data_IF_796797674108
#
_entry.id   IF_796797674108
#
_cell.length_a   1.000
_cell.length_b   1.000
_cell.length_c   1.000
_cell.angle_alpha   90.00
_cell.angle_beta   90.00
_cell.angle_gamma   90.00
#
_symmetry.space_group_name_H-M   'P 1'
#
loop_
_entity.id
_entity.type
_entity.pdbx_description
1 polymer ?
#
# COMPACT_ATOMS: atom_id res chain seq x y z
N UNK A 1 12.79 -0.04 13.87
CA UNK A 1 11.73 0.25 14.55
C UNK A 1 10.20 -0.19 13.79
N UNK A 2 9.29 -0.03 14.28
CA UNK A 2 7.63 -0.27 13.23
C UNK A 2 7.63 1.36 12.72
N UNK A 3 6.95 1.67 11.74
CA UNK A 3 6.47 2.62 11.23
C UNK A 3 5.03 3.04 12.06
N UNK A 4 4.73 4.19 12.02
CA UNK A 4 3.48 4.55 12.22
C UNK A 4 2.97 5.34 11.33
N UNK A 5 1.78 4.98 10.65
CA UNK A 5 0.93 5.98 10.16
C UNK A 5 0.06 6.63 10.37
N UNK A 6 -0.08 8.34 10.32
CA UNK A 6 -0.59 9.32 11.29
C UNK A 6 -2.47 9.12 11.01
N UNK A 7 -2.80 8.35 10.31
CA UNK A 7 -3.73 8.65 9.63
C UNK A 7 -4.99 7.06 9.29
N UNK A 8 -4.07 6.05 10.01
CA UNK A 8 -4.37 4.70 9.55
C UNK A 8 -4.22 3.81 11.10
N UNK A 9 -5.14 2.87 11.40
CA UNK A 9 -5.07 2.23 12.38
C UNK A 9 -4.11 0.78 11.95
N UNK A 10 -3.15 0.54 12.31
CA UNK A 10 -2.08 -0.90 11.80
C UNK A 10 -2.13 -1.86 13.29
N UNK A 11 -2.64 -3.24 13.48
CA UNK A 11 -2.75 -4.01 12.10
C UNK A 11 -4.45 -3.95 11.97
N UNK A 12 -4.80 -4.14 11.33
CA UNK A 12 -6.20 -4.29 10.90
C UNK A 12 -6.92 -5.38 11.33
N UNK A 13 -8.13 -5.29 12.26
CA UNK A 13 -8.80 -6.72 12.66
C UNK A 13 -8.92 -7.65 11.50
N UNK A 14 -9.01 -9.15 11.44
CA UNK A 14 -9.19 -9.40 10.39
C UNK A 14 -10.63 -9.56 9.42
N UNK A 15 -11.80 -9.20 10.60
CA UNK A 15 -12.78 -8.39 10.12
C UNK A 15 -13.12 -7.33 9.31
N UNK A 16 -12.02 -6.28 9.87
CA UNK A 16 -12.34 -5.19 9.33
C UNK A 16 -11.66 -4.80 7.82
N UNK A 17 -10.12 -5.95 8.03
CA UNK A 17 -9.45 -6.31 6.40
C UNK A 17 -10.36 -6.77 5.35
N UNK A 18 -11.57 -8.02 5.92
CA UNK A 18 -12.31 -8.30 5.01
C UNK A 18 -13.35 -7.80 4.30
N UNK A 19 -14.06 -6.48 5.04
CA UNK A 19 -14.99 -5.92 5.04
C UNK A 19 -14.08 -4.91 3.92
N UNK A 20 -13.16 -4.71 3.92
CA UNK A 20 -12.59 -3.51 3.07
C UNK A 20 -12.18 -4.16 1.95
N UNK A 21 -11.50 -4.99 1.77
CA UNK A 21 -11.24 -6.60 0.92
C UNK A 21 -12.49 -6.26 -0.08
N UNK A 22 -13.63 -6.92 0.75
CA UNK A 22 -15.13 -6.90 -0.23
C UNK A 22 -15.46 -5.82 -0.88
N UNK A 23 -15.19 -4.98 -0.20
CA UNK A 23 -15.49 -3.33 -1.11
C UNK A 23 -14.62 -2.84 -1.81
N UNK A 24 -13.38 -2.81 -1.52
CA UNK A 24 -12.67 -1.79 -2.37
C UNK A 24 -11.43 -3.02 -3.33
N UNK A 25 -12.00 -4.48 -3.51
CA UNK A 25 -10.57 -5.34 -3.51
C UNK A 25 -9.18 -5.35 -3.36
N UNK A 26 -8.58 -4.11 -3.10
CA UNK A 26 -7.40 -3.96 -2.45
C UNK A 26 -7.38 -3.32 -1.07
N UNK A 27 -6.17 -3.77 -0.25
CA UNK A 27 -6.53 -3.47 1.42
C UNK A 27 -4.93 -3.23 1.48
N UNK A 28 -3.98 -2.16 2.09
CA UNK A 28 -3.20 -2.00 2.80
C UNK A 28 -3.22 -3.07 4.35
N UNK A 29 -2.29 -3.81 4.42
CA UNK A 29 -2.20 -4.78 5.40
C UNK A 29 -1.71 -4.39 6.88
N UNK A 30 0.05 -4.36 5.94
CA UNK A 30 0.94 -3.58 7.37
C UNK A 30 1.98 -2.71 6.57
N UNK A 31 2.78 -1.95 7.37
CA UNK A 31 3.72 -1.15 6.85
C UNK A 31 4.86 -1.00 7.70
N UNK A 32 6.15 -1.61 7.52
CA UNK A 32 7.32 -1.08 8.74
C UNK A 32 8.84 -0.36 7.83
N UNK A 33 8.83 0.41 8.60
CA UNK A 33 10.09 2.14 8.34
C UNK A 33 10.99 1.85 9.07
N UNK A 34 12.38 1.32 8.38
CA UNK A 34 13.54 0.75 8.72
C UNK A 34 14.27 2.13 8.30
N UNK A 35 15.26 3.09 8.73
CA UNK A 35 16.38 4.26 8.34
C UNK A 35 15.05 4.71 7.14
N UNK A 36 15.39 4.99 6.08
CA UNK A 36 14.77 5.46 4.33
C UNK A 36 14.03 4.46 3.97
N UNK A 37 13.63 3.22 4.70
CA UNK A 37 12.90 2.59 3.48
C UNK A 37 11.50 2.10 4.21
N UNK A 38 10.55 2.22 3.23
CA UNK A 38 9.17 2.11 3.95
C UNK A 38 8.90 0.39 3.24
N UNK A 39 8.39 -0.34 3.66
CA UNK A 39 8.13 -1.58 3.45
C UNK A 39 6.34 -1.83 3.49
N UNK A 40 5.57 -2.55 2.94
CA UNK A 40 4.10 -2.52 3.47
C UNK A 40 4.04 -3.68 2.40
N UNK A 41 2.88 -4.52 3.20
CA UNK A 41 2.16 -5.85 2.67
C UNK A 41 0.53 -5.42 2.41
N UNK A 42 0.46 -5.66 1.17
CA UNK A 42 -1.16 -5.38 0.12
C UNK A 42 -1.63 -6.92 0.12
N UNK A 43 -3.29 -6.96 0.51
CA UNK A 43 -3.58 -7.69 0.39
C UNK A 43 -4.76 -7.60 -0.85
N UNK A 44 -4.96 -8.45 -2.05
CA UNK A 44 -5.82 -8.08 -3.20
C UNK A 44 -6.90 -9.38 -3.43
N UNK A 45 -8.05 -9.16 -3.79
CA UNK A 45 -8.88 -10.16 -4.58
C UNK A 45 -8.06 -10.65 -5.47
N UNK A 46 -8.11 -12.06 -5.21
CA UNK A 46 -8.14 -12.94 -6.42
C UNK A 46 -8.90 -13.11 -7.29
N UNK A 47 -8.99 -11.58 -8.33
CA UNK A 47 -9.61 -11.64 -9.44
C UNK A 47 -9.21 -12.64 -10.90
N UNK A 48 -8.22 -12.45 -11.18
CA UNK A 48 -7.32 -13.24 -12.32
C UNK A 48 -6.23 -13.13 -11.88
N UNK A 49 -5.42 -14.29 -13.23
CA UNK A 49 -3.75 -14.33 -12.87
C UNK A 49 -3.21 -12.88 -13.18
N UNK A 50 -3.44 -12.41 -14.04
CA UNK A 50 -2.56 -11.38 -14.35
C UNK A 50 -3.18 -10.36 -13.50
N UNK A 51 -2.37 -9.71 -12.67
CA UNK A 51 -2.72 -8.40 -11.64
C UNK A 51 -1.39 -7.58 -11.38
N UNK A 52 -1.60 -6.46 -11.74
CA UNK A 52 -0.72 -5.42 -11.32
C UNK A 52 -0.67 -4.79 -10.38
N UNK A 53 0.11 -4.54 -9.32
CA UNK A 53 -0.15 -3.89 -7.78
C UNK A 53 1.13 -3.14 -8.25
N UNK A 54 0.76 -1.32 -7.95
CA UNK A 54 1.28 -0.72 -7.59
C UNK A 54 1.10 0.33 -6.71
N UNK A 55 2.94 0.93 -5.85
CA UNK A 55 1.92 2.46 -5.12
C UNK A 55 2.42 3.50 -5.27
N UNK A 56 1.47 4.63 -5.92
CA UNK A 56 1.68 5.90 -5.87
C UNK A 56 1.95 7.08 -4.74
N UNK A 57 3.11 7.72 -4.73
CA UNK A 57 3.75 8.08 -3.44
C UNK A 57 4.16 9.22 -4.10
N UNK A 58 4.03 10.57 -2.79
CA UNK A 58 4.44 11.51 -2.93
C UNK A 58 5.34 12.06 -1.47
N UNK A 59 6.43 13.08 -1.54
CA UNK A 59 6.89 13.72 -0.70
C UNK A 59 7.04 15.04 -0.50
N UNK A 60 5.91 15.92 -2.09
CA UNK A 60 5.84 17.07 -2.01
C UNK A 60 4.51 17.75 -2.37
N UNK A 61 3.27 17.04 -1.30
CA UNK A 61 2.29 17.30 -1.31
C UNK A 61 1.71 16.94 -2.51
N UNK A 62 1.83 16.06 -3.55
CA UNK A 62 0.86 16.09 -4.89
C UNK A 62 1.65 16.86 -6.01
N UNK A 63 3.10 17.87 -5.52
CA UNK A 63 3.19 18.49 -6.84
C UNK A 63 4.06 17.29 -8.21
N UNK A 64 4.76 16.54 -7.36
CA UNK A 64 4.84 15.42 -8.10
C UNK A 64 4.80 13.89 -7.59
N UNK A 65 4.70 13.27 -8.30
CA UNK A 65 4.59 11.47 -7.85
C UNK A 65 5.42 10.65 -8.47
N UNK A 66 5.67 9.30 -7.60
CA UNK A 66 6.67 8.30 -7.85
C UNK A 66 5.53 6.83 -7.99
N UNK A 67 4.95 6.63 -9.16
CA UNK A 67 4.77 4.59 -9.00
C UNK A 67 6.06 3.69 -8.82
N UNK A 68 5.81 3.08 -7.60
CA UNK A 68 6.54 1.96 -7.24
C UNK A 68 5.75 0.82 -7.20
N UNK A 69 6.11 -0.72 -8.00
CA UNK A 69 5.61 -1.50 -8.22
C UNK A 69 5.80 -2.78 -7.14
N UNK A 70 4.50 -3.21 -6.83
CA UNK A 70 4.73 -3.93 -5.40
C UNK A 70 4.72 -5.56 -6.39
N UNK A 71 5.74 -6.17 -5.92
CA UNK A 71 5.58 -7.90 -6.12
C UNK A 71 4.91 -8.87 -5.06
N UNK A 72 4.67 -9.76 -6.22
CA UNK A 72 3.53 -10.55 -5.60
C UNK A 72 4.35 -12.21 -4.14
N UNK A 73 4.18 -12.04 -3.60
CA UNK A 73 4.71 -13.05 -2.49
C UNK A 73 4.50 -14.77 -2.38
N UNK A 74 5.17 -15.04 -2.98
CA UNK A 74 5.27 -16.90 -3.44
C UNK A 74 4.27 -17.59 -1.82
N UNK A 75 3.84 -18.31 -2.50
CA UNK A 75 3.06 -19.14 -1.24
C UNK A 75 1.98 -18.51 0.00
N UNK A 76 2.15 -17.09 -0.52
CA UNK A 76 0.79 -16.52 -0.04
C UNK A 76 -0.79 -16.34 -0.45
N UNK A 77 -1.02 -17.27 -1.40
CA UNK A 77 -2.57 -17.72 -1.92
C UNK A 77 -3.15 -18.08 -0.49
N UNK A 78 -4.11 -17.63 -0.73
CA UNK A 78 -5.23 -17.92 -0.47
C UNK A 78 -6.16 -18.42 -1.62
N UNK A 79 -7.54 -19.46 -1.14
CA UNK A 79 -8.98 -19.53 -2.44
C UNK A 79 -9.24 -17.84 -2.52
N UNK A 80 -9.14 -17.06 -2.30
CA UNK A 80 -9.59 -16.10 -2.62
C UNK A 80 -8.65 -14.37 -2.51
N UNK A 81 -7.78 -14.26 -1.94
CA UNK A 81 -6.41 -13.34 -2.10
C UNK A 81 -5.37 -13.41 -2.38
N UNK A 82 -4.60 -12.46 -2.35
CA UNK A 82 -3.01 -13.07 -2.33
C UNK A 82 -2.53 -11.89 -2.06
N UNK A 83 -1.29 -11.70 -1.76
CA UNK A 83 -0.60 -10.80 -1.58
C UNK A 83 0.23 -10.48 -1.68
N UNK A 84 0.95 -9.27 -1.79
CA UNK A 84 1.87 -7.99 -2.56
C UNK A 84 2.69 -7.83 -1.38
N UNK A 85 4.03 -7.02 -2.10
CA UNK A 85 5.09 -6.32 -0.76
C UNK A 85 5.61 -5.54 -2.11
N UNK A 86 5.79 -4.50 -1.33
CA UNK A 86 6.14 -3.45 -1.64
C UNK A 86 7.90 -2.41 -0.49
N UNK A 87 8.32 -2.05 -1.55
CA UNK A 87 9.44 -1.12 -0.88
C UNK A 87 9.82 0.45 -1.71
N UNK A 88 9.52 1.84 -0.62
CA UNK A 88 9.82 2.36 -1.13
C UNK A 88 11.20 3.18 -0.78
N UNK A 89 12.10 3.78 -1.20
CA UNK A 89 13.26 4.27 -0.97
C UNK A 89 13.03 5.30 -1.40
N UNK A 90 13.06 6.17 0.40
CA UNK A 90 13.18 7.80 0.44
C UNK A 90 14.32 7.98 0.18
N UNK A 91 14.46 9.57 -0.79
CA UNK A 91 15.86 10.48 -0.60
C UNK A 91 16.72 10.67 0.36
N UNK A 92 17.49 10.06 0.65
CA UNK A 92 18.51 10.44 1.60
C UNK A 92 18.61 11.59 2.40
N UNK A 93 18.81 12.57 1.35
CA UNK A 93 18.44 14.13 1.72
C UNK A 93 17.26 15.39 1.82
N UNK A 94 16.38 13.99 2.74
CA UNK A 94 15.10 14.58 2.98
C UNK A 94 15.08 15.15 4.43
N UNK A 95 14.76 16.64 4.03
CA UNK A 95 14.90 17.55 5.43
C UNK A 95 14.08 16.64 6.44
N UNK A 96 14.01 17.31 7.97
CA UNK A 96 13.55 15.96 8.78
C UNK A 96 12.00 16.18 9.04
N UNK A 97 11.40 16.88 8.48
CA UNK A 97 10.30 17.31 8.31
C UNK A 97 9.73 16.91 6.76
N UNK A 98 9.95 16.08 5.82
CA UNK A 98 8.82 15.84 5.15
C UNK A 98 8.07 14.50 4.92
N UNK A 99 6.70 14.73 4.66
CA UNK A 99 5.62 14.38 4.46
C UNK A 99 5.62 13.14 3.46
N UNK A 100 5.63 12.04 3.56
CA UNK A 100 4.84 10.92 3.01
C UNK A 100 3.86 10.56 2.52
N UNK A 101 3.16 10.85 1.63
CA UNK A 101 1.85 10.11 0.95
C UNK A 101 2.03 9.23 0.51
N UNK A 102 1.22 8.26 0.52
CA UNK A 102 0.65 7.31 -0.60
C UNK A 102 -0.36 6.41 -0.70
N UNK A 103 -0.92 6.20 -2.06
CA UNK A 103 -2.30 5.06 -2.59
C UNK A 103 -1.56 3.52 -3.18
N UNK A 104 -2.40 2.70 -3.01
CA UNK A 104 -2.06 1.33 -3.59
C UNK A 104 -3.54 1.20 -4.95
N UNK A 105 -2.41 1.32 -5.82
CA UNK A 105 -3.87 0.90 -7.44
C UNK A 105 -3.43 -0.75 -7.41
N UNK A 106 -4.57 -1.55 -7.72
CA UNK A 106 -4.81 -2.78 -7.99
C UNK A 106 -5.18 -3.03 -9.40
N UNK A 107 -4.86 -3.53 -10.43
CA UNK A 107 -5.45 -2.83 -11.71
C UNK A 107 -5.18 -4.86 -12.11
N UNK A 108 -6.71 -4.96 -12.51
CA UNK A 108 -6.99 -6.49 -13.09
C UNK A 108 -7.83 -6.25 -14.10
N UNK A 109 -8.27 -7.38 -15.23
CA UNK A 109 -8.49 -6.63 -16.50
C UNK A 109 -8.79 -5.68 -16.99
N UNK A 110 -8.39 -4.82 -16.69
CA UNK A 110 -8.18 -3.25 -17.61
C UNK A 110 -8.82 -2.81 -16.54
N UNK A 111 -9.45 -3.02 -15.19
CA UNK A 111 -9.77 -1.92 -14.40
C UNK A 111 -8.93 -1.76 -13.45
N UNK A 112 -8.97 -0.29 -12.54
CA UNK A 112 -8.32 0.03 -11.66
C UNK A 112 -9.14 0.33 -10.55
N UNK A 113 -8.71 -0.43 -9.17
CA UNK A 113 -9.29 0.12 -7.66
C UNK A 113 -8.22 0.48 -6.88
N UNK A 114 -8.62 1.34 -5.83
CA UNK A 114 -7.47 2.18 -5.38
C UNK A 114 -7.73 2.09 -3.84
N UNK A 115 -6.76 1.30 -2.88
CA UNK A 115 -6.57 2.03 -1.73
C UNK A 115 -5.79 3.18 -1.15
N UNK A 116 -6.79 3.96 -1.42
CA UNK A 116 -6.25 5.53 -0.67
C UNK A 116 -7.16 6.43 0.39
N UNK A 117 -6.64 5.43 1.18
CA UNK A 117 -7.59 5.64 2.69
C UNK A 117 -8.93 6.81 2.75
N UNK A 118 -9.94 5.96 2.37
CA UNK A 118 -11.03 7.10 2.12
C UNK A 118 -11.24 7.95 1.67
N UNK A 119 -9.92 8.24 0.81
CA UNK A 119 -9.35 9.93 0.55
C UNK A 119 -8.62 10.69 0.91
N UNK A 120 -7.84 10.31 2.37
CA UNK A 120 -7.03 10.93 3.22
C UNK A 120 -5.64 10.55 2.21
N UNK A 121 -5.55 9.58 1.37
CA UNK A 121 -4.07 8.94 1.65
C UNK A 121 -3.51 8.10 2.59
N UNK A 122 -2.48 7.86 2.26
CA UNK A 122 -1.97 7.05 3.76
C UNK A 122 -0.85 7.84 4.17
N UNK A 123 -0.57 8.15 5.37
CA UNK A 123 0.48 9.36 5.98
C UNK A 123 1.38 8.59 7.03
N UNK A 124 3.02 8.73 6.51
CA UNK A 124 3.96 8.11 7.29
C UNK A 124 4.71 9.14 7.51
N UNK A 125 5.22 9.55 9.03
CA UNK A 125 5.75 10.68 9.61
C UNK A 125 7.16 9.63 10.45
#
# INVERSE_FOLDING_TARGET
ERARLLNFLQPLSPNSLRDRLEKNTVCLESITLCDYVLRGSVKVKNIAYEKRVFVRWTIDNWESHTETPASYVPGSLTETTDNFEFELRMPTDLEKNFKLEFAICYEVLGIQSWDNNAGDNFRVM
#
